data_IF_442916678396
#
_entry.id   IF_442916678396
#
_cell.length_a   1.000
_cell.length_b   1.000
_cell.length_c   1.000
_cell.angle_alpha   90.00
_cell.angle_beta   90.00
_cell.angle_gamma   90.00
#
_symmetry.space_group_name_H-M   'P 1'
#
loop_
_entity.id
_entity.type
_entity.pdbx_description
1 polymer ?
#
# COMPACT_ATOMS: atom_id res chain seq x y z
N UNK A 1 -66.00 33.25 -18.51
CA UNK A 1 -65.02 32.23 -18.66
C UNK A 1 -63.47 32.65 -19.42
N UNK A 2 -63.08 33.51 -20.10
CA UNK A 2 -61.77 34.08 -20.33
C UNK A 2 -61.13 35.10 -19.07
N UNK A 3 -61.82 35.47 -18.10
CA UNK A 3 -61.51 36.21 -17.03
C UNK A 3 -60.77 34.98 -15.93
N UNK A 4 -61.31 33.96 -15.92
CA UNK A 4 -61.32 32.76 -14.81
C UNK A 4 -60.03 31.70 -15.61
N UNK A 5 -59.98 31.83 -16.36
CA UNK A 5 -58.93 31.36 -17.70
C UNK A 5 -57.78 32.34 -17.30
N UNK A 6 -57.16 33.27 -17.09
CA UNK A 6 -56.44 34.44 -16.79
C UNK A 6 -55.89 33.90 -16.15
N UNK A 7 -56.75 34.03 -14.71
CA UNK A 7 -56.35 34.20 -13.26
C UNK A 7 -55.55 32.60 -13.29
N UNK A 8 -56.36 31.52 -13.35
CA UNK A 8 -55.49 30.18 -13.77
C UNK A 8 -53.88 30.19 -14.20
N UNK A 9 -53.82 31.33 -15.20
CA UNK A 9 -52.43 30.96 -16.16
C UNK A 9 -51.88 31.45 -15.18
N UNK A 10 -51.91 33.01 -15.02
CA UNK A 10 -51.22 33.31 -13.29
C UNK A 10 -50.88 32.52 -12.74
N UNK A 11 -51.80 32.25 -11.81
CA UNK A 11 -51.07 31.08 -10.76
C UNK A 11 -50.73 30.08 -11.40
N UNK A 12 -50.57 29.06 -12.01
CA UNK A 12 -49.87 28.38 -12.86
C UNK A 12 -48.37 28.70 -12.80
N UNK A 13 -47.92 29.93 -13.70
CA UNK A 13 -47.21 30.78 -13.82
C UNK A 13 -46.42 31.51 -12.74
N UNK A 14 -46.89 31.77 -11.50
CA UNK A 14 -46.40 31.59 -10.34
C UNK A 14 -46.42 30.65 -9.14
N UNK A 15 -46.37 29.70 -10.07
CA UNK A 15 -45.92 28.44 -9.33
C UNK A 15 -44.81 28.05 -10.23
N UNK A 16 -44.72 27.62 -11.50
CA UNK A 16 -43.98 27.18 -11.85
C UNK A 16 -42.56 28.48 -11.45
N UNK A 17 -42.76 29.34 -11.35
CA UNK A 17 -41.55 30.43 -11.11
C UNK A 17 -41.11 29.88 -9.40
N UNK A 18 -41.97 29.84 -8.79
CA UNK A 18 -41.29 29.07 -7.09
C UNK A 18 -40.59 28.10 -7.56
N UNK A 19 -40.98 27.10 -8.41
CA UNK A 19 -40.35 25.86 -8.26
C UNK A 19 -38.74 25.99 -9.46
N UNK A 20 -38.79 26.90 -10.06
CA UNK A 20 -37.85 27.64 -10.55
C UNK A 20 -36.45 27.96 -10.12
N UNK A 21 -37.01 29.39 -9.40
CA UNK A 21 -36.50 29.76 -8.00
C UNK A 21 -35.68 28.98 -6.90
N UNK A 22 -36.76 27.49 -6.38
CA UNK A 22 -36.33 26.88 -5.45
C UNK A 22 -35.13 25.87 -6.37
N UNK A 23 -35.64 25.63 -7.30
CA UNK A 23 -34.06 24.68 -8.05
C UNK A 23 -32.89 25.42 -8.47
N UNK A 24 -33.18 26.60 -8.69
CA UNK A 24 -32.04 27.11 -8.59
C UNK A 24 -30.81 28.06 -7.87
N UNK A 25 -31.82 27.92 -6.20
CA UNK A 25 -31.26 28.15 -5.27
C UNK A 25 -30.27 26.54 -4.65
N UNK A 26 -31.13 25.55 -5.18
CA UNK A 26 -30.57 24.01 -5.10
C UNK A 26 -29.44 23.69 -5.63
N UNK A 27 -29.51 24.76 -7.34
CA UNK A 27 -28.02 24.04 -8.11
C UNK A 27 -26.72 25.31 -7.65
N UNK A 28 -27.40 26.50 -7.29
CA UNK A 28 -25.98 27.23 -7.64
C UNK A 28 -25.85 27.34 -5.69
N UNK A 29 -26.78 27.54 -4.73
CA UNK A 29 -26.01 27.91 -3.28
C UNK A 29 -25.64 26.62 -2.90
N UNK A 30 -26.22 25.22 -2.68
CA UNK A 30 -26.15 23.86 -1.83
C UNK A 30 -25.40 23.19 -3.04
N UNK A 31 -25.14 23.00 -4.81
CA UNK A 31 -24.83 22.32 -5.39
C UNK A 31 -23.30 21.82 -4.77
N UNK A 32 -22.32 22.50 -4.50
CA UNK A 32 -21.09 22.32 -4.07
C UNK A 32 -20.89 20.99 -2.88
N UNK A 33 -22.07 21.25 -1.80
CA UNK A 33 -22.48 20.54 -0.83
C UNK A 33 -23.28 19.13 -0.98
N UNK A 34 -23.77 18.97 -2.15
CA UNK A 34 -24.09 17.90 -2.89
C UNK A 34 -23.38 17.22 -3.76
N UNK A 35 -22.08 17.74 -4.07
CA UNK A 35 -21.54 17.11 -4.76
C UNK A 35 -20.51 16.86 -4.30
N UNK A 36 -20.10 16.91 -2.89
CA UNK A 36 -19.78 16.67 -2.31
C UNK A 36 -19.60 15.44 -1.38
N UNK A 37 -21.42 15.42 -0.96
CA UNK A 37 -21.90 14.41 -0.36
C UNK A 37 -21.80 12.90 -1.71
N UNK A 38 -22.59 13.54 -2.72
CA UNK A 38 -22.34 12.75 -3.94
C UNK A 38 -21.27 11.75 -4.01
N UNK A 39 -20.03 12.84 -3.52
CA UNK A 39 -18.76 12.06 -3.89
C UNK A 39 -18.30 10.99 -2.82
N UNK A 40 -18.45 11.76 -1.72
CA UNK A 40 -18.44 10.76 -0.18
C UNK A 40 -19.18 9.28 -0.17
N UNK A 41 -20.15 9.61 -1.31
CA UNK A 41 -21.35 8.34 -1.22
C UNK A 41 -20.72 7.30 -2.65
N UNK A 42 -20.17 8.27 -3.27
CA UNK A 42 -19.17 6.90 -4.57
C UNK A 42 -17.47 6.71 -4.17
N UNK A 43 -17.45 7.73 -2.98
CA UNK A 43 -15.94 6.86 -2.74
C UNK A 43 -15.87 5.78 -2.04
N UNK A 44 -15.23 4.79 -2.69
CA UNK A 44 -14.65 3.05 -2.51
C UNK A 44 -13.24 3.50 -1.42
N UNK A 45 -12.84 3.70 -0.07
CA UNK A 45 -11.77 3.44 0.45
C UNK A 45 -11.41 1.99 0.82
N UNK A 46 -10.01 2.12 0.21
CA UNK A 46 -9.51 0.51 0.02
C UNK A 46 -8.33 0.64 0.60
N UNK A 47 -8.22 0.13 1.94
CA UNK A 47 -7.18 -0.01 2.71
C UNK A 47 -6.51 -0.84 2.24
N UNK A 48 -5.06 -0.04 1.65
CA UNK A 48 -3.81 -0.80 1.18
C UNK A 48 -3.34 -0.98 2.47
N UNK A 49 -2.49 -2.14 2.68
CA UNK A 49 -2.14 -2.77 3.35
C UNK A 49 -0.43 -1.95 3.72
N UNK A 50 -0.20 -2.15 4.83
CA UNK A 50 0.98 -1.62 5.03
C UNK A 50 2.02 -1.68 4.67
N UNK A 51 2.76 -0.70 4.04
CA UNK A 51 4.28 -0.43 3.82
C UNK A 51 5.13 -0.69 5.06
N UNK A 52 5.77 -2.03 4.32
CA UNK A 52 7.17 -2.54 5.79
C UNK A 52 8.38 -1.54 5.53
N UNK A 53 8.99 -1.34 6.04
CA UNK A 53 10.51 -1.18 6.11
C UNK A 53 11.27 -1.79 5.20
N UNK A 54 12.22 -1.90 4.59
CA UNK A 54 12.94 -2.61 4.26
C UNK A 54 14.65 -2.86 5.31
N UNK A 55 15.01 -3.96 4.80
CA UNK A 55 16.42 -4.27 5.35
C UNK A 55 17.52 -4.20 4.45
N UNK A 56 18.65 -3.35 4.31
CA UNK A 56 19.59 -3.01 3.90
C UNK A 56 20.92 -4.22 4.14
N UNK A 57 21.87 -4.25 2.84
CA UNK A 57 23.50 -4.78 3.36
C UNK A 57 24.29 -3.52 4.33
N UNK A 58 25.18 -3.74 4.43
CA UNK A 58 26.41 -2.42 4.94
C UNK A 58 26.70 -1.92 3.63
N UNK A 59 26.38 -2.25 2.41
CA UNK A 59 26.74 -1.38 1.41
C UNK A 59 25.08 -0.34 0.79
N UNK A 60 24.31 -0.71 1.26
CA UNK A 60 23.04 0.01 1.33
C UNK A 60 23.07 -0.62 0.29
N UNK A 61 22.80 -2.45 -0.52
CA UNK A 61 22.03 -3.12 -1.13
C UNK A 61 20.69 -3.48 -0.57
N UNK A 62 19.53 -3.05 -0.98
CA UNK A 62 18.03 -3.19 -0.29
C UNK A 62 18.16 -5.30 -0.81
N UNK A 63 17.99 -6.25 0.59
CA UNK A 63 17.83 -7.12 0.79
C UNK A 63 16.48 -7.40 0.90
N UNK A 64 15.34 -6.82 1.49
CA UNK A 64 13.76 -7.08 1.45
C UNK A 64 13.59 -5.80 0.20
N UNK A 65 12.08 -5.77 -0.41
CA UNK A 65 11.50 -5.30 -1.15
C UNK A 65 10.64 -4.57 -0.50
N UNK A 66 9.77 -3.54 -0.62
CA UNK A 66 8.56 -2.95 -0.40
C UNK A 66 7.82 -2.08 -1.25
N UNK A 67 8.36 -2.41 -2.59
CA UNK A 67 7.63 -2.11 -3.47
C UNK A 67 5.99 -2.71 -4.08
N UNK A 68 5.00 -1.94 -4.05
CA UNK A 68 3.84 -2.30 -4.19
C UNK A 68 3.39 -1.91 -5.42
N UNK A 69 3.46 -2.39 -6.11
CA UNK A 69 3.11 -1.90 -7.93
C UNK A 69 1.44 -2.26 -7.69
N UNK A 70 0.67 -1.32 -7.77
CA UNK A 70 -0.66 -0.86 -8.22
C UNK A 70 -0.96 -0.59 -9.47
N UNK A 71 -1.29 -2.35 -10.44
CA UNK A 71 -1.41 -2.14 -11.24
C UNK A 71 -2.94 -1.67 -11.53
N UNK A 72 -3.63 -0.47 -12.55
CA UNK A 72 -4.76 -0.42 -12.57
C UNK A 72 -5.25 -0.56 -14.12
N UNK A 73 -5.86 -1.89 -14.28
CA UNK A 73 -6.24 -1.98 -15.07
C UNK A 73 -7.57 -2.70 -15.12
N UNK A 74 -8.38 -2.33 -15.29
CA UNK A 74 -9.76 -2.56 -15.21
C UNK A 74 -10.81 -3.17 -13.84
N UNK A 75 -9.80 -3.22 -12.45
CA UNK A 75 -9.90 -3.59 -11.17
C UNK A 75 -8.61 -3.72 -10.90
N UNK A 76 -8.86 -3.35 -9.68
CA UNK A 76 -7.50 -2.88 -8.54
C UNK A 76 -7.19 -4.44 -7.76
N UNK A 77 -6.12 -4.72 -8.91
CA UNK A 77 -5.27 -5.99 -8.38
C UNK A 77 -3.80 -5.44 -7.70
N UNK A 78 -4.11 -6.16 -6.20
CA UNK A 78 -2.86 -5.63 -5.81
C UNK A 78 -1.84 -6.53 -5.72
N UNK A 79 -1.44 -6.76 -6.79
CA UNK A 79 -0.45 -7.91 -6.80
C UNK A 79 0.55 -8.03 -5.48
N UNK A 80 0.98 -9.28 -4.75
CA UNK A 80 1.68 -9.15 -3.49
C UNK A 80 2.99 -8.65 -3.88
N UNK A 81 3.50 -7.88 -3.46
CA UNK A 81 4.94 -7.56 -3.31
C UNK A 81 6.10 -8.62 -3.07
N UNK A 82 6.49 -8.92 -4.25
CA UNK A 82 7.69 -10.01 -3.45
C UNK A 82 8.93 -9.57 -2.65
N UNK A 83 8.56 -9.49 -1.38
CA UNK A 83 8.85 -8.84 -0.37
C UNK A 83 10.54 -9.61 -0.26
N UNK A 84 11.00 -10.54 -0.93
CA UNK A 84 12.26 -11.79 -1.28
C UNK A 84 12.43 -11.45 -2.55
N UNK A 85 13.46 -10.14 -3.24
CA UNK A 85 13.71 -10.41 -4.74
C UNK A 85 15.13 -11.72 -4.86
N UNK A 86 15.88 -11.89 -3.91
CA UNK A 86 16.75 -12.53 -3.68
C UNK A 86 16.54 -14.12 -3.54
N UNK A 87 15.11 -14.24 -3.45
CA UNK A 87 14.67 -15.87 -2.91
C UNK A 87 15.14 -16.30 -1.98
N UNK A 88 16.12 -17.22 -1.41
CA UNK A 88 16.62 -17.78 -0.31
C UNK A 88 17.69 -17.29 0.39
N UNK A 89 18.31 -16.16 -0.11
CA UNK A 89 19.61 -15.10 0.53
C UNK A 89 19.24 -14.85 1.41
N UNK A 90 20.35 -15.26 2.92
CA UNK A 90 20.07 -14.97 4.21
C UNK A 90 18.60 -15.08 4.84
N UNK A 91 18.02 -16.15 4.29
CA UNK A 91 16.66 -16.67 5.02
C UNK A 91 16.48 -16.93 6.51
N UNK A 92 17.56 -17.75 6.86
CA UNK A 92 17.59 -18.28 8.05
C UNK A 92 17.97 -16.91 9.36
N UNK A 93 18.29 -15.29 8.25
CA UNK A 93 18.85 -14.30 9.03
C UNK A 93 17.39 -13.55 9.25
N UNK A 94 17.31 -13.17 8.02
CA UNK A 94 15.86 -11.97 7.85
C UNK A 94 14.69 -12.74 8.09
N UNK A 95 14.62 -14.31 8.10
CA UNK A 95 13.25 -14.72 8.49
C UNK A 95 12.42 -14.64 7.33
N UNK A 96 10.75 -14.12 7.68
CA UNK A 96 9.55 -14.05 6.12
C UNK A 96 8.70 -13.50 7.19
N UNK A 97 7.88 -13.12 6.55
CA UNK A 97 6.30 -12.53 6.80
C UNK A 97 5.35 -13.12 7.02
N UNK A 98 3.91 -13.04 7.30
CA UNK A 98 2.78 -13.86 6.84
C UNK A 98 2.48 -13.06 5.91
N UNK A 99 0.87 -13.68 5.38
CA UNK A 99 -0.06 -13.11 4.93
C UNK A 99 -0.50 -11.59 4.81
N UNK A 100 -0.47 -11.04 6.35
CA UNK A 100 -0.99 -10.32 6.92
C UNK A 100 0.11 -8.99 6.71
N UNK A 101 1.44 -9.46 6.57
CA UNK A 101 2.68 -8.69 6.80
C UNK A 101 3.60 -8.48 7.72
N UNK A 102 2.95 -9.38 9.08
CA UNK A 102 3.59 -9.58 10.01
C UNK A 102 4.77 -10.65 10.54
N UNK A 103 5.88 -9.98 10.68
CA UNK A 103 6.84 -10.25 10.72
C UNK A 103 7.06 -12.02 11.53
N UNK A 104 7.12 -13.23 11.58
CA UNK A 104 7.26 -14.34 11.81
C UNK A 104 8.47 -15.27 12.61
N UNK A 105 9.57 -14.48 11.56
CA UNK A 105 10.61 -15.44 12.01
C UNK A 105 12.06 -14.46 12.00
N UNK A 106 12.82 -14.76 12.49
CA UNK A 106 14.22 -14.06 12.27
C UNK A 106 14.08 -12.39 12.45
N UNK A 107 14.82 -11.71 11.50
CA UNK A 107 14.99 -10.40 12.00
C UNK A 107 13.71 -9.39 11.69
N UNK A 108 13.40 -10.00 10.46
CA UNK A 108 11.31 -9.56 10.54
C UNK A 108 10.59 -9.75 11.54
N UNK A 109 10.80 -10.95 12.08
CA UNK A 109 10.11 -10.85 13.42
C UNK A 109 10.55 -10.07 14.62
N UNK A 110 11.91 -9.71 15.06
CA UNK A 110 12.85 -9.08 15.74
C UNK A 110 12.86 -7.27 15.79
N UNK A 111 12.55 -7.31 14.42
CA UNK A 111 11.95 -5.52 14.02
C UNK A 111 11.21 -5.49 13.71
N UNK A 112 9.59 -6.35 14.03
CA UNK A 112 8.48 -5.94 13.13
C UNK A 112 7.70 -4.43 13.55
N UNK A 113 8.01 -4.55 14.95
CA UNK A 113 7.20 -2.68 15.31
C UNK A 113 7.98 -1.74 14.57
N UNK A 114 9.27 -1.90 14.39
CA UNK A 114 10.42 -1.05 13.77
C UNK A 114 10.06 -0.81 11.84
N UNK A 115 9.90 -1.97 11.32
CA UNK A 115 9.22 -1.82 10.11
C UNK A 115 8.21 -1.67 9.93
N UNK A 116 7.47 -2.09 10.56
CA UNK A 116 5.53 -2.26 10.36
C UNK A 116 5.44 -0.38 10.99
N UNK A 117 5.16 0.31 10.66
CA UNK A 117 4.14 1.73 10.52
C UNK A 117 2.52 1.33 11.16
N UNK A 118 2.36 2.14 12.06
CA UNK A 118 1.08 2.42 12.31
C UNK A 118 0.35 2.62 11.09
N UNK A 119 0.74 3.33 10.21
CA UNK A 119 0.11 3.98 8.71
C UNK A 119 -0.63 3.10 7.76
N UNK A 120 -1.66 3.01 7.75
CA UNK A 120 -2.71 2.42 6.43
C UNK A 120 -2.78 3.47 5.50
N UNK A 121 -1.86 2.93 4.16
CA UNK A 121 -2.69 4.11 2.98
C UNK A 121 -3.91 3.46 2.43
N UNK A 122 -4.67 5.02 2.86
CA UNK A 122 -5.93 4.99 2.28
C UNK A 122 -6.16 5.30 1.29
N UNK A 123 -6.60 4.65 0.13
CA UNK A 123 -7.00 4.94 -1.36
C UNK A 123 -8.38 5.13 -1.39
N UNK A 124 -8.56 6.18 -1.81
CA UNK A 124 -9.60 6.82 -1.86
C UNK A 124 -9.89 6.82 -3.34
N UNK A 125 -10.95 6.06 -4.43
CA UNK A 125 -11.13 5.30 -5.63
C UNK A 125 -12.80 5.95 -5.55
N UNK A 126 -12.98 6.97 -6.55
CA UNK A 126 -14.34 7.55 -6.94
C UNK A 126 -14.47 6.35 -7.83
N UNK A 127 -15.70 5.87 -7.61
CA UNK A 127 -16.44 4.74 -8.01
C UNK A 127 -17.69 4.88 -9.03
N UNK A 128 -18.11 4.57 -10.09
CA UNK A 128 -19.70 5.35 -11.06
C UNK A 128 -20.80 4.15 -10.37
N UNK A 129 -21.64 4.53 -11.11
CA UNK A 129 -22.87 3.69 -10.46
C UNK A 129 -22.44 1.83 -10.58
N UNK A 130 -21.90 1.70 -11.60
CA UNK A 130 -21.34 0.05 -11.75
C UNK A 130 -20.19 -0.49 -11.07
N UNK A 131 -19.72 0.11 -10.20
CA UNK A 131 -18.80 0.05 -9.02
C UNK A 131 -17.05 0.03 -9.52
N UNK A 132 -17.33 0.36 -11.33
CA UNK A 132 -15.97 0.51 -11.98
C UNK A 132 -15.71 2.09 -11.54
N UNK A 133 -13.97 2.09 -11.82
CA UNK A 133 -13.25 3.50 -11.02
C UNK A 133 -13.54 4.59 -12.41
N UNK A 134 -13.97 5.80 -11.98
CA UNK A 134 -14.41 6.49 -13.02
C UNK A 134 -12.59 7.26 -13.27
N UNK A 135 -12.33 6.82 -14.53
CA UNK A 135 -11.36 7.42 -15.18
C UNK A 135 -11.08 8.90 -14.99
N UNK A 136 -9.70 9.78 -15.16
CA UNK A 136 -9.43 11.23 -14.63
C UNK A 136 -10.16 11.45 -13.51
N UNK A 137 -10.43 10.88 -12.54
CA UNK A 137 -10.77 11.11 -10.91
C UNK A 137 -9.43 10.97 -9.97
N UNK A 138 -8.10 11.86 -9.95
CA UNK A 138 -7.23 11.79 -8.73
C UNK A 138 -7.56 10.70 -8.09
N UNK A 139 -6.64 9.60 -7.60
CA UNK A 139 -6.72 8.61 -6.58
C UNK A 139 -6.39 9.53 -5.39
N UNK A 140 -7.17 10.18 -4.03
CA UNK A 140 -6.58 10.47 -3.27
C UNK A 140 -5.75 9.49 -2.12
N UNK A 141 -4.94 9.65 -2.17
CA UNK A 141 -3.40 9.42 -1.72
C UNK A 141 -3.91 10.02 -0.22
N UNK A 142 -4.31 9.71 0.94
CA UNK A 142 -4.24 10.16 2.32
C UNK A 142 -2.68 9.33 2.89
N UNK A 143 -1.67 9.83 2.83
CA UNK A 143 -0.56 9.55 3.27
C UNK A 143 -0.65 9.78 5.32
N UNK A 144 -0.74 9.30 6.34
CA UNK A 144 -0.69 9.50 7.42
C UNK A 144 0.58 9.04 7.95
N UNK A 145 1.48 10.37 8.05
CA UNK A 145 2.64 10.46 8.28
C UNK A 145 3.07 9.38 9.86
N UNK A 146 3.59 8.30 9.06
CA UNK A 146 4.40 7.88 10.47
C UNK A 146 5.39 6.76 9.60
N UNK A 147 6.78 7.33 9.72
CA UNK A 147 8.07 7.00 8.73
C UNK A 147 8.22 5.63 9.39
N UNK A 148 8.41 4.62 7.69
CA UNK A 148 8.99 3.33 8.17
C UNK A 148 10.27 3.73 8.05
N UNK A 149 10.87 2.61 9.26
CA UNK A 149 12.14 2.66 9.32
C UNK A 149 12.82 2.06 8.50
N UNK A 150 13.74 2.03 8.14
CA UNK A 150 14.77 1.22 7.17
C UNK A 150 15.51 0.35 8.44
N UNK A 151 16.16 -0.71 8.26
CA UNK A 151 17.03 -1.21 9.07
C UNK A 151 18.63 -1.52 8.26
N UNK A 152 19.60 -1.01 8.61
CA UNK A 152 20.66 -1.54 8.04
C UNK A 152 21.65 -2.33 8.93
N UNK A 153 22.06 -3.71 8.58
CA UNK A 153 22.71 -4.91 8.76
C UNK A 153 24.33 -4.68 8.44
N UNK A 154 24.99 -5.38 9.34
CA UNK A 154 26.43 -5.29 9.18
C UNK A 154 27.09 -6.63 7.89
N UNK A 155 25.61 -7.55 7.65
CA UNK A 155 25.76 -8.42 6.92
C UNK A 155 26.48 -7.61 5.20
N UNK A 156 26.85 -8.05 4.49
CA UNK A 156 27.53 -7.85 2.68
C UNK A 156 26.69 -9.26 1.85
N UNK A 157 25.71 -8.84 1.56
CA UNK A 157 25.35 -9.37 0.48
C UNK A 157 25.98 -10.71 -0.45
N UNK A 158 27.02 -10.14 -0.95
CA UNK A 158 28.12 -10.85 -1.99
C UNK A 158 28.69 -11.99 -0.96
N UNK A 159 29.10 -11.20 0.21
CA UNK A 159 29.85 -12.63 0.88
C UNK A 159 29.00 -13.96 1.82
N UNK A 160 27.58 -13.01 1.93
CA UNK A 160 26.62 -13.83 1.94
C UNK A 160 26.32 -15.01 1.07
N UNK A 161 26.19 -13.96 0.05
CA UNK A 161 26.05 -15.20 -1.16
C UNK A 161 26.75 -16.55 -1.44
N UNK A 162 28.27 -15.93 -1.20
CA UNK A 162 29.41 -16.49 -1.65
C UNK A 162 29.16 -18.15 -0.38
N UNK A 163 28.86 -17.50 0.60
CA UNK A 163 29.46 -18.97 2.01
C UNK A 163 27.77 -19.44 1.77
N UNK A 164 26.58 -19.10 1.38
CA UNK A 164 25.28 -20.00 0.89
C UNK A 164 26.25 -20.68 -0.43
N UNK A 165 26.38 -20.26 -1.33
CA UNK A 165 26.81 -20.87 -2.82
C UNK A 165 27.95 -21.84 -2.38
N UNK A 166 28.64 -22.39 -1.59
CA UNK A 166 29.40 -22.84 -0.85
C UNK A 166 29.28 -24.15 -0.17
N UNK A 167 28.31 -23.81 0.41
CA UNK A 167 27.40 -24.83 1.29
C UNK A 167 26.64 -25.86 0.29
N UNK A 168 25.76 -25.05 -0.61
CA UNK A 168 25.32 -25.37 -1.62
C UNK A 168 25.49 -26.62 -2.55
N UNK A 169 26.98 -26.35 -2.97
CA UNK A 169 28.25 -27.10 -3.59
C UNK A 169 28.42 -27.77 -3.10
N UNK A 170 28.48 -27.49 -2.05
CA UNK A 170 29.15 -29.12 -0.89
C UNK A 170 28.26 -29.85 -0.57
N UNK A 171 26.57 -30.10 -0.73
CA UNK A 171 25.65 -30.73 -0.46
C UNK A 171 25.61 -31.11 0.62
N UNK A 172 25.98 -30.17 2.08
CA UNK A 172 26.09 -30.52 2.81
C UNK A 172 25.19 -29.88 3.83
N UNK A 173 25.17 -30.53 5.03
CA UNK A 173 24.28 -29.60 6.46
C UNK A 173 24.93 -28.89 7.06
N UNK A 174 25.23 -27.67 7.58
CA UNK A 174 25.73 -26.70 7.82
C UNK A 174 25.78 -25.38 8.67
N UNK A 175 26.59 -24.95 8.80
CA UNK A 175 26.59 -23.52 8.91
C UNK A 175 28.01 -22.55 8.64
N UNK A 176 28.15 -21.12 7.96
CA UNK A 176 29.01 -20.92 7.98
C UNK A 176 28.68 -19.34 8.92
N UNK A 177 29.92 -19.04 9.24
CA UNK A 177 30.06 -17.41 9.82
C UNK A 177 31.03 -16.68 9.69
N UNK A 178 30.80 -15.74 9.10
CA UNK A 178 32.00 -14.57 8.45
C UNK A 178 31.98 -13.65 9.41
N UNK A 179 33.37 -13.16 10.14
CA UNK A 179 33.62 -11.62 10.63
C UNK A 179 34.58 -11.09 10.19
N UNK A 180 34.06 -10.17 10.14
CA UNK A 180 34.98 -8.94 10.59
C UNK A 180 36.09 -8.74 11.79
N UNK A 181 37.43 -9.06 11.52
CA UNK A 181 38.53 -9.09 12.59
C UNK A 181 38.56 -8.08 13.11
N UNK A 182 38.41 -6.88 12.75
CA UNK A 182 38.39 -5.41 13.26
C UNK A 182 37.35 -4.86 13.85
N UNK A 183 36.23 -5.11 13.32
CA UNK A 183 35.24 -4.67 13.53
C UNK A 183 34.23 -5.53 14.53
N UNK A 184 34.51 -6.50 14.42
CA UNK A 184 33.67 -7.62 14.84
C UNK A 184 32.18 -7.83 14.33
N UNK A 185 31.86 -7.12 13.42
CA UNK A 185 30.66 -7.33 12.66
C UNK A 185 30.61 -8.63 12.16
N UNK A 186 29.33 -9.09 11.90
CA UNK A 186 28.55 -9.95 11.52
C UNK A 186 28.90 -10.22 10.26
N UNK A 187 29.44 -10.37 9.13
CA UNK A 187 29.63 -9.86 7.34
C UNK A 187 28.78 -11.25 6.78
N UNK A 188 28.70 -12.45 6.78
CA UNK A 188 27.66 -13.57 6.76
C UNK A 188 27.59 -14.41 7.71
N UNK A 189 26.16 -14.99 7.49
CA UNK A 189 25.73 -16.19 8.69
C UNK A 189 24.92 -16.89 7.86
N UNK A 190 25.22 -18.02 6.98
CA UNK A 190 24.47 -19.25 5.98
C UNK A 190 24.40 -20.55 7.14
N UNK A 191 23.24 -20.59 6.66
CA UNK A 191 22.52 -22.10 7.40
C UNK A 191 22.40 -23.20 5.82
N UNK A 192 22.25 -24.65 5.93
CA UNK A 192 22.05 -25.11 5.48
C UNK A 192 21.29 -26.51 6.34
N UNK A 193 20.11 -26.92 6.11
CA UNK A 193 19.33 -26.78 4.87
C UNK A 193 18.24 -25.42 4.64
N UNK A 194 18.08 -24.85 3.82
CA UNK A 194 17.33 -23.86 3.40
C UNK A 194 15.73 -24.03 3.94
N UNK A 195 14.89 -22.92 3.79
CA UNK A 195 13.40 -23.12 3.98
C UNK A 195 12.89 -22.43 3.23
N UNK A 196 11.71 -22.92 2.35
CA UNK A 196 10.84 -22.34 1.93
C UNK A 196 10.06 -21.23 2.41
N UNK A 197 9.81 -19.93 1.97
CA UNK A 197 9.42 -18.39 2.57
C UNK A 197 8.13 -17.97 1.42
#
# INVERSE_FOLDING_TARGET
>A
IKKRLKIFSVLIFALSLVLILAEARIAFLNGGDYAKKAAAQRSHTIEVKKYRGLFFDRNMIPLTDSKTRLFTSGGATVNPTVRYPYGSVAEHIIGYVNSDGEGVSGLEKCFDSTLTTKNTLKLSVLVGASGAPIDNTGVGVTDEEGGMQNVRLTLDFHIQKIAEDALDNAGISGAAVVLDVQSSDVLAMASRPGFDR
#
